data_IF_872246998450
#
_entry.id   IF_872246998450
#
_cell.length_a   1.000
_cell.length_b   1.000
_cell.length_c   1.000
_cell.angle_alpha   90.00
_cell.angle_beta   90.00
_cell.angle_gamma   90.00
#
_symmetry.space_group_name_H-M   'P 1'
#
loop_
_entity.id
_entity.type
_entity.pdbx_description
1 polymer ?
#
# COMPACT_ATOMS: atom_id res chain seq x y z
N UNK A 1 26.50 -4.01 -27.17
CA UNK A 1 25.40 -3.01 -28.06
C UNK A 1 23.98 -3.78 -28.78
N UNK A 2 24.47 -4.98 -29.08
CA UNK A 2 22.68 -5.24 -29.61
C UNK A 2 21.49 -6.02 -28.59
N UNK A 3 22.55 -6.18 -27.65
CA UNK A 3 21.48 -6.66 -26.37
C UNK A 3 20.66 -5.50 -25.84
N UNK A 4 21.69 -4.24 -25.61
CA UNK A 4 20.82 -3.00 -25.18
C UNK A 4 19.93 -2.55 -26.14
N UNK A 5 20.12 -2.73 -27.42
CA UNK A 5 19.22 -2.47 -28.69
C UNK A 5 17.79 -3.31 -28.96
N UNK A 6 18.19 -4.97 -29.25
CA UNK A 6 17.20 -5.61 -28.66
C UNK A 6 15.89 -5.54 -27.71
N UNK A 7 16.22 -5.00 -26.90
CA UNK A 7 16.03 -5.12 -25.52
C UNK A 7 14.91 -3.50 -25.59
N UNK A 8 15.18 -2.41 -26.12
CA UNK A 8 14.59 -1.09 -26.67
C UNK A 8 13.81 -1.42 -27.41
N UNK A 9 13.74 -2.32 -28.39
CA UNK A 9 13.33 -3.15 -29.83
C UNK A 9 11.63 -3.37 -29.01
N UNK A 10 11.73 -4.43 -27.82
CA UNK A 10 10.65 -5.07 -26.69
C UNK A 10 10.43 -4.06 -26.31
N UNK A 11 10.95 -3.41 -25.69
CA UNK A 11 9.95 -2.05 -24.84
C UNK A 11 9.43 -1.36 -25.48
N UNK A 12 10.19 -0.55 -26.53
CA UNK A 12 8.68 0.17 -27.41
C UNK A 12 7.63 -0.75 -27.86
N UNK A 13 7.85 -2.14 -28.67
CA UNK A 13 6.82 -3.01 -28.62
C UNK A 13 6.05 -3.23 -27.23
N UNK A 14 6.17 -3.59 -26.83
CA UNK A 14 5.26 -3.59 -25.04
C UNK A 14 4.94 -2.37 -24.77
N UNK A 15 5.48 -1.01 -24.66
CA UNK A 15 4.79 0.11 -24.26
C UNK A 15 3.42 0.76 -25.45
N UNK A 16 3.94 0.48 -26.39
CA UNK A 16 2.79 0.50 -28.02
C UNK A 16 1.46 -0.48 -27.57
N UNK A 17 2.25 -1.71 -26.89
CA UNK A 17 1.16 -3.22 -26.87
C UNK A 17 0.32 -3.02 -26.26
N UNK A 18 -1.26 -2.86 -26.73
CA UNK A 18 -2.45 -3.12 -25.96
C UNK A 18 -2.17 -3.77 -24.99
N UNK A 19 -2.46 -3.71 -23.77
CA UNK A 19 -2.93 -4.48 -22.24
C UNK A 19 -4.20 -6.13 -22.72
N UNK A 20 -2.86 -7.00 -23.05
CA UNK A 20 -3.64 -8.35 -23.85
C UNK A 20 -4.18 -9.28 -22.01
N UNK A 21 -4.87 -9.69 -22.08
CA UNK A 21 -5.69 -10.19 -21.30
C UNK A 21 -4.42 -11.50 -20.62
N UNK A 22 -4.27 -12.05 -19.94
CA UNK A 22 -3.38 -13.56 -19.39
C UNK A 22 -4.90 -14.43 -19.99
N UNK A 23 -3.75 -15.46 -20.19
CA UNK A 23 -5.21 -16.85 -20.47
C UNK A 23 -6.00 -17.55 -19.27
N UNK A 24 -7.11 -17.17 -19.74
CA UNK A 24 -7.84 -17.65 -18.46
C UNK A 24 -7.51 -18.79 -17.21
N UNK A 25 -6.82 -19.71 -17.97
CA UNK A 25 -6.40 -20.86 -17.44
C UNK A 25 -5.66 -20.30 -16.01
N UNK A 26 -5.52 -18.72 -16.15
CA UNK A 26 -4.81 -18.33 -14.75
C UNK A 26 -5.21 -17.36 -13.81
N UNK A 27 -6.93 -17.01 -14.30
CA UNK A 27 -7.42 -16.95 -13.87
C UNK A 27 -8.35 -17.74 -12.48
N UNK A 28 -8.34 -16.85 -11.38
CA UNK A 28 -9.11 -17.46 -10.16
C UNK A 28 -10.15 -17.42 -10.12
N UNK A 29 -11.91 -17.61 -11.42
CA UNK A 29 -13.12 -17.04 -11.55
C UNK A 29 -13.82 -16.67 -9.94
N UNK A 30 -13.55 -17.21 -8.69
CA UNK A 30 -14.31 -17.01 -7.61
C UNK A 30 -14.02 -16.03 -6.76
N UNK A 31 -12.69 -15.56 -6.74
CA UNK A 31 -12.25 -15.00 -5.79
C UNK A 31 -12.63 -13.43 -6.02
N UNK A 32 -13.32 -12.91 -4.18
CA UNK A 32 -13.47 -11.22 -4.39
C UNK A 32 -12.51 -10.50 -4.35
N UNK A 33 -12.42 -9.53 -5.40
CA UNK A 33 -11.36 -9.12 -5.51
C UNK A 33 -11.47 -7.47 -4.83
N UNK A 34 -10.49 -7.13 -4.43
CA UNK A 34 -10.32 -6.35 -3.61
C UNK A 34 -9.70 -4.69 -3.68
N UNK A 35 -10.85 -3.63 -3.34
CA UNK A 35 -10.60 -2.32 -3.68
C UNK A 35 -10.41 -1.71 -2.70
N UNK A 36 -8.70 -1.10 -2.44
CA UNK A 36 -7.90 -0.80 -1.69
C UNK A 36 -8.28 0.40 -1.55
N UNK A 37 -8.59 1.33 -0.53
CA UNK A 37 -8.21 2.97 -0.63
C UNK A 37 -6.90 2.93 -0.44
N UNK A 38 -6.27 3.48 -0.40
CA UNK A 38 -4.59 3.57 0.00
C UNK A 38 -4.57 4.65 0.20
N UNK A 39 -4.38 4.73 1.83
CA UNK A 39 -4.69 5.78 2.97
C UNK A 39 -6.18 6.58 3.13
N UNK A 40 -7.12 5.22 2.40
CA UNK A 40 -8.59 5.92 2.39
C UNK A 40 -8.79 6.35 0.81
N UNK A 41 -9.20 7.49 0.73
CA UNK A 41 -9.54 8.27 -0.47
C UNK A 41 -8.59 9.57 -0.87
N UNK A 42 -7.55 9.62 -0.96
CA UNK A 42 -6.69 10.80 -0.98
C UNK A 42 -6.61 11.54 -1.70
N UNK A 43 -6.84 11.15 -2.82
CA UNK A 43 -7.59 12.07 -4.27
C UNK A 43 -8.75 13.26 -3.55
N UNK A 44 -9.45 13.38 -2.73
CA UNK A 44 -10.70 13.85 -2.26
C UNK A 44 -10.55 14.43 -0.87
N UNK A 45 -9.84 13.56 0.11
CA UNK A 45 -9.62 13.68 1.48
C UNK A 45 -8.50 13.81 2.12
N UNK A 46 -7.87 13.87 3.09
CA UNK A 46 -6.89 14.39 3.68
C UNK A 46 -6.44 12.69 3.90
N UNK A 47 -5.20 12.04 3.38
CA UNK A 47 -5.01 11.10 3.69
C UNK A 47 -5.23 10.19 5.06
N UNK A 48 -5.60 9.04 5.19
CA UNK A 48 -4.76 8.42 6.80
C UNK A 48 -5.84 9.36 7.86
N UNK A 49 -6.55 9.98 7.27
CA UNK A 49 -8.09 10.31 8.16
C UNK A 49 -9.17 9.33 8.05
N UNK A 50 -9.57 9.66 9.27
CA UNK A 50 -11.26 8.98 9.64
C UNK A 50 -12.08 9.48 8.00
N UNK A 51 -11.92 10.64 7.63
CA UNK A 51 -12.95 11.19 6.90
C UNK A 51 -12.71 10.72 5.43
N UNK A 52 -10.99 9.88 5.48
CA UNK A 52 -11.05 9.58 4.52
C UNK A 52 -11.34 7.96 4.29
N UNK A 53 -10.93 7.24 4.94
CA UNK A 53 -11.84 5.80 4.87
C UNK A 53 -13.01 5.55 5.08
N UNK A 54 -13.57 6.84 5.60
CA UNK A 54 -15.22 6.90 5.47
C UNK A 54 -15.77 6.94 3.65
N UNK A 55 -14.67 8.34 3.33
CA UNK A 55 -14.98 8.15 1.98
C UNK A 55 -14.47 7.01 0.98
N UNK A 56 -13.56 6.19 0.90
CA UNK A 56 -12.91 5.62 0.58
C UNK A 56 -14.52 4.25 0.46
N UNK A 57 -15.09 3.95 1.42
CA UNK A 57 -15.46 2.77 1.99
C UNK A 57 -17.39 3.00 1.02
N UNK A 58 -17.28 4.78 0.94
CA UNK A 58 -19.08 4.97 0.24
C UNK A 58 -18.57 4.99 -1.20
N UNK A 59 -17.12 5.33 -1.45
CA UNK A 59 -17.26 4.86 -2.76
C UNK A 59 -16.70 3.67 -3.31
N UNK A 60 -16.87 2.52 -2.08
CA UNK A 60 -16.70 1.26 -2.87
C UNK A 60 -15.89 0.79 -2.69
N UNK A 61 -14.72 1.20 -2.02
CA UNK A 61 -13.85 0.17 -1.10
C UNK A 61 -13.93 -1.22 -0.14
N UNK A 62 -13.69 -2.11 -0.57
CA UNK A 62 -13.47 -3.03 0.76
C UNK A 62 -12.40 -3.94 1.27
N UNK A 63 -11.35 -2.93 1.11
CA UNK A 63 -10.06 -2.82 1.93
C UNK A 63 -9.78 -1.62 1.76
N UNK A 64 -8.96 -1.44 2.93
CA UNK A 64 -7.91 0.01 3.10
C UNK A 64 -6.68 -0.49 3.89
N UNK A 65 -5.82 0.72 3.27
CA UNK A 65 -4.23 0.58 3.64
C UNK A 65 -4.21 1.89 4.55
N UNK A 66 -3.40 1.89 5.81
CA UNK A 66 -3.67 2.73 6.59
C UNK A 66 -2.01 2.76 6.86
N UNK A 67 -0.85 3.77 6.95
CA UNK A 67 0.22 3.94 7.63
C UNK A 67 0.35 4.36 9.15
N UNK A 68 1.27 3.30 9.80
CA UNK A 68 1.20 3.42 11.56
C UNK A 68 2.77 3.84 11.48
N UNK A 69 2.77 4.65 12.78
CA UNK A 69 3.72 5.32 13.40
C UNK A 69 3.80 5.16 14.62
N UNK A 70 4.99 5.12 15.19
CA UNK A 70 4.86 5.03 16.92
C UNK A 70 5.85 6.21 17.49
N UNK A 71 5.06 6.72 18.62
CA UNK A 71 5.69 7.72 18.87
C UNK A 71 6.50 7.56 20.23
N UNK A 72 7.17 8.17 20.68
CA UNK A 72 8.03 8.62 21.81
C UNK A 72 7.54 7.88 22.89
N UNK A 73 6.37 8.11 23.37
CA UNK A 73 5.80 7.59 23.95
C UNK A 73 4.33 6.25 24.32
N UNK A 74 5.36 5.64 23.17
CA UNK A 74 4.85 4.18 22.86
C UNK A 74 2.95 4.38 22.43
N UNK A 75 2.81 5.81 21.83
CA UNK A 75 1.28 5.83 21.27
C UNK A 75 1.65 5.10 19.73
N UNK A 76 0.61 4.70 19.01
CA UNK A 76 0.22 4.33 17.85
C UNK A 76 -0.21 5.96 16.95
N UNK A 77 0.21 6.66 16.12
CA UNK A 77 -0.42 7.06 14.82
C UNK A 77 -0.82 7.01 13.61
N UNK A 78 -1.36 7.50 13.16
CA UNK A 78 -1.64 7.19 11.63
C UNK A 78 -1.06 7.71 10.69
N UNK A 79 0.32 8.02 10.15
CA UNK A 79 0.91 8.61 9.94
C UNK A 79 1.99 8.07 8.61
N UNK A 80 2.28 8.92 7.45
CA UNK A 80 3.10 8.06 6.23
C UNK A 80 4.78 8.37 6.86
N UNK A 81 5.25 9.23 6.72
CA UNK A 81 6.31 10.01 6.81
C UNK A 81 6.90 9.83 8.38
N UNK A 82 7.41 8.73 8.68
CA UNK A 82 8.71 8.11 9.58
C UNK A 82 9.52 9.59 10.36
N UNK A 83 10.15 9.77 9.52
CA UNK A 83 11.09 10.92 9.25
C UNK A 83 11.00 12.03 8.17
N UNK A 84 10.62 13.01 8.66
CA UNK A 84 10.39 14.50 8.18
C UNK A 84 11.34 14.77 6.92
N UNK A 85 12.60 14.37 7.42
CA UNK A 85 13.70 14.71 6.94
C UNK A 85 14.23 13.79 5.81
N UNK A 86 13.61 12.82 5.71
CA UNK A 86 13.66 11.64 4.51
C UNK A 86 13.76 12.51 2.94
N UNK A 87 14.54 11.93 2.67
CA UNK A 87 14.38 12.86 0.90
C UNK A 87 12.85 12.24 0.53
N UNK A 88 12.12 11.16 0.64
CA UNK A 88 10.68 10.83 0.10
C UNK A 88 9.61 11.67 1.07
N UNK A 89 9.76 12.10 2.18
CA UNK A 89 9.23 13.15 2.80
C UNK A 89 9.23 14.52 2.94
N UNK A 90 10.36 14.99 2.40
CA UNK A 90 10.44 16.26 1.36
C UNK A 90 10.30 16.72 0.13
N UNK A 91 9.84 15.35 -0.56
CA UNK A 91 9.28 15.41 -2.09
C UNK A 91 7.42 15.86 -1.63
N UNK A 92 7.31 14.65 -0.89
CA UNK A 92 5.44 14.62 -0.50
C UNK A 92 5.29 16.17 0.13
N UNK A 93 6.14 16.91 0.92
CA UNK A 93 6.22 17.90 1.42
C UNK A 93 5.82 18.80 0.48
N UNK A 94 6.35 19.00 -0.28
CA UNK A 94 6.64 19.55 -1.52
C UNK A 94 5.54 19.81 -2.45
N UNK A 95 4.75 18.54 -2.26
CA UNK A 95 3.29 18.26 -3.06
C UNK A 95 3.99 17.87 -4.39
N UNK A 96 4.69 17.29 -4.88
CA UNK A 96 5.17 16.35 -5.90
C UNK A 96 4.70 15.27 -5.90
N UNK A 97 3.45 14.30 -4.81
CA UNK A 97 2.23 13.06 -5.14
C UNK A 97 1.08 14.22 -5.98
N UNK A 98 1.10 13.80 -7.11
CA UNK A 98 0.15 14.56 -8.04
C UNK A 98 -1.29 14.01 -7.86
N UNK A 99 -1.73 12.69 -7.41
CA UNK A 99 -3.05 12.61 -7.01
C UNK A 99 -3.81 12.99 -5.67
N UNK A 100 -2.51 13.54 -5.28
CA UNK A 100 -3.51 13.48 -3.47
C UNK A 100 -3.80 15.38 -2.94
N UNK A 101 -5.46 15.37 -2.67
CA UNK A 101 -5.72 16.84 -2.83
C UNK A 101 -4.81 17.94 -1.48
N UNK A 102 -4.50 17.04 -0.97
CA UNK A 102 -3.73 17.53 0.52
C UNK A 102 -2.12 17.01 0.82
N UNK A 103 -1.60 17.73 1.45
CA UNK A 103 0.23 17.04 1.65
C UNK A 103 0.88 17.80 2.75
N UNK A 104 1.20 16.41 3.03
CA UNK A 104 2.09 16.77 4.64
C UNK A 104 2.24 17.83 5.32
N UNK A 105 2.19 18.66 6.09
CA UNK A 105 3.00 19.95 6.62
C UNK A 105 3.28 19.77 7.88
N UNK A 106 4.52 18.81 7.61
CA UNK A 106 5.82 18.98 9.23
C UNK A 106 6.16 20.34 9.65
N UNK A 107 7.18 20.30 10.70
CA UNK A 107 7.51 21.66 11.26
C UNK A 107 8.03 22.22 10.43
N UNK A 108 8.65 23.75 10.81
CA UNK A 108 9.97 23.93 9.69
C UNK A 108 11.23 23.40 9.74
N UNK A 109 12.18 23.56 8.80
CA UNK A 109 13.51 23.10 8.81
C UNK A 109 14.44 23.48 9.98
N UNK A 110 13.89 24.75 10.83
CA UNK A 110 14.56 24.73 12.08
C UNK A 110 13.88 24.70 13.18
N UNK A 111 12.86 24.10 13.18
CA UNK A 111 12.10 23.57 14.28
C UNK A 111 12.80 22.74 15.19
N UNK A 112 12.58 22.73 16.23
CA UNK A 112 13.26 21.90 17.44
C UNK A 112 12.34 20.16 17.54
N UNK A 113 10.47 20.51 16.83
CA UNK A 113 9.96 19.89 16.52
C UNK A 113 9.80 18.80 15.73
N UNK A 114 10.85 19.36 14.40
CA UNK A 114 10.89 18.19 13.05
C UNK A 114 12.31 17.47 13.33
N UNK A 115 11.33 16.42 14.14
CA UNK A 115 11.80 15.43 14.02
C UNK A 115 11.25 13.49 13.78
N UNK A 116 12.00 12.34 13.74
CA UNK A 116 11.28 11.20 13.40
C UNK A 116 10.46 11.51 14.75
N UNK A 117 9.35 10.65 14.41
CA UNK A 117 8.12 10.26 14.92
C UNK A 117 8.05 9.80 16.71
N UNK A 118 9.12 8.63 16.19
CA UNK A 118 9.90 8.33 17.71
C UNK A 118 9.95 8.96 18.46
N UNK A 119 11.02 10.26 18.40
CA UNK A 119 11.45 11.51 19.09
C UNK A 119 10.46 12.41 19.55
N UNK A 120 9.34 12.45 19.44
CA UNK A 120 7.81 13.01 19.98
C UNK A 120 7.07 12.25 20.61
N UNK A 121 6.36 12.73 21.72
CA UNK A 121 4.73 12.56 22.06
C UNK A 121 4.19 12.18 21.29
N UNK A 122 3.00 11.46 21.66
CA UNK A 122 1.76 11.85 20.84
C UNK A 122 1.22 13.33 20.70
N UNK A 123 1.25 14.18 22.17
CA UNK A 123 0.57 15.16 22.40
C UNK A 123 1.56 16.46 21.24
N UNK A 124 3.60 16.07 21.26
CA UNK A 124 4.39 16.99 20.47
C UNK A 124 3.79 17.07 18.62
N UNK A 125 3.70 15.54 18.39
CA UNK A 125 3.17 15.26 16.98
C UNK A 125 1.85 15.80 16.75
N UNK A 126 0.87 15.79 17.65
CA UNK A 126 -0.52 16.05 17.24
C UNK A 126 -0.58 17.85 17.29
N UNK A 127 0.35 18.55 18.12
CA UNK A 127 0.57 20.15 18.01
C UNK A 127 0.92 20.26 16.91
N UNK A 128 2.23 19.63 16.25
CA UNK A 128 3.19 20.16 15.32
C UNK A 128 3.21 19.79 13.91
N UNK A 129 2.26 18.65 13.56
CA UNK A 129 2.14 17.56 12.46
C UNK A 129 0.89 18.49 11.96
N UNK A 130 0.58 18.30 10.77
CA UNK A 130 -0.68 18.70 10.14
C UNK A 130 -0.66 18.50 8.30
N UNK A 131 -1.76 18.60 8.00
CA UNK A 131 -1.74 18.84 6.49
C UNK A 131 -2.22 20.01 5.65
N UNK A 132 -1.85 20.40 4.82
CA UNK A 132 -2.33 21.73 3.96
C UNK A 132 -2.70 20.85 2.27
N UNK A 133 -3.69 22.02 1.97
CA UNK A 133 -4.30 21.28 0.31
C UNK A 133 -2.85 21.93 -0.74
N UNK A 134 -2.68 20.88 -1.13
CA UNK A 134 -1.33 20.78 -2.41
C UNK A 134 -1.38 22.22 -3.50
N UNK A 135 -2.51 21.97 -3.95
CA UNK A 135 -2.95 23.49 -4.62
C UNK A 135 -3.77 24.32 -4.13
N UNK A 136 -2.86 25.85 -4.28
CA UNK A 136 -3.49 26.92 -3.55
C UNK A 136 -2.56 27.60 -2.40
N UNK A 137 -2.98 28.78 -1.93
CA UNK A 137 -2.29 29.50 -0.68
C UNK A 137 -3.52 29.57 0.27
N UNK A 138 -3.86 28.31 0.93
CA UNK A 138 -4.66 27.85 1.64
C UNK A 138 -4.06 27.58 2.72
N UNK A 139 -4.09 28.11 4.47
CA UNK A 139 -3.97 27.73 5.70
C UNK A 139 -3.62 26.31 5.63
N UNK A 140 -3.18 26.39 6.83
CA UNK A 140 -3.41 24.93 7.27
C UNK A 140 -4.51 23.96 7.73
N UNK A 141 -4.95 22.46 6.88
CA UNK A 141 -6.13 21.83 6.95
C UNK A 141 -6.11 21.89 9.01
N UNK A 142 -7.46 21.68 9.05
CA UNK A 142 -7.60 21.60 10.48
C UNK A 142 -8.05 20.02 10.33
N UNK A 143 -6.94 19.04 10.16
CA UNK A 143 -7.05 17.81 10.22
C UNK A 143 -6.63 17.16 11.41
N UNK A 144 -7.75 16.18 11.83
CA UNK A 144 -7.85 15.20 13.42
C UNK A 144 -6.60 14.00 12.73
N UNK A 145 -5.55 13.86 13.09
CA UNK A 145 -4.52 13.13 12.74
C UNK A 145 -5.02 12.00 13.63
N UNK A 146 -5.73 10.63 13.05
CA UNK A 146 -6.11 9.82 13.88
C UNK A 146 -5.47 8.72 14.78
N UNK A 147 -5.36 7.97 16.21
CA UNK A 147 -4.22 7.40 16.36
C UNK A 147 -5.53 5.84 15.83
N UNK A 148 -4.13 4.99 16.11
CA UNK A 148 -4.82 3.52 16.19
C UNK A 148 -6.05 2.99 16.89
N UNK A 149 -6.31 3.15 17.93
CA UNK A 149 -7.58 3.28 19.09
C UNK A 149 -8.69 4.28 18.24
N UNK A 150 -8.66 5.42 17.47
CA UNK A 150 -9.32 6.16 17.13
C UNK A 150 -9.91 4.87 15.22
N UNK A 151 -9.02 4.72 14.89
CA UNK A 151 -9.16 3.91 13.64
C UNK A 151 -9.66 2.34 14.06
N UNK A 152 -9.96 1.78 14.66
CA UNK A 152 -10.06 0.25 15.56
C UNK A 152 -11.49 0.52 15.58
N UNK A 153 -11.48 1.76 16.73
CA UNK A 153 -12.94 1.86 17.02
C UNK A 153 -14.19 2.16 16.00
N UNK A 154 -13.76 3.01 15.03
CA UNK A 154 -14.47 3.68 13.92
C UNK A 154 -14.74 2.49 13.15
N UNK A 155 -13.93 1.50 12.68
CA UNK A 155 -13.88 0.16 12.17
C UNK A 155 -14.74 -0.60 12.55
N UNK A 156 -14.92 -0.72 14.09
CA UNK A 156 -15.73 -2.13 14.56
C UNK A 156 -17.08 -2.85 13.75
N UNK A 157 -17.91 -1.67 13.12
CA UNK A 157 -19.56 -2.06 12.89
C UNK A 157 -18.84 -1.74 11.52
N UNK A 158 -17.78 -1.65 10.61
CA UNK A 158 -17.86 -1.81 8.93
C UNK A 158 -17.68 -2.71 8.44
N UNK A 159 -19.20 -3.55 7.73
CA UNK A 159 -19.53 -4.80 7.69
C UNK A 159 -18.50 -4.79 6.14
N UNK A 160 -18.73 -3.77 4.90
CA UNK A 160 -18.10 -4.24 4.21
C UNK A 160 -16.41 -3.98 4.09
N UNK A 161 -15.69 -4.00 5.05
CA UNK A 161 -14.30 -3.93 4.76
C UNK A 161 -14.21 -5.10 5.33
N UNK A 162 -13.45 -5.85 4.50
CA UNK A 162 -13.05 -7.64 4.40
C UNK A 162 -11.43 -7.49 4.88
N UNK A 163 -10.51 -6.58 4.28
CA UNK A 163 -9.22 -6.73 4.76
C UNK A 163 -8.58 -5.12 5.36
N UNK A 164 -8.18 -5.23 6.54
CA UNK A 164 -7.33 -4.12 6.14
C UNK A 164 -5.73 -4.01 6.48
N UNK A 165 -4.93 -3.18 5.83
CA UNK A 165 -3.46 -3.26 5.36
C UNK A 165 -3.03 -2.22 6.41
N UNK A 166 -1.99 -2.89 7.52
CA UNK A 166 -1.17 -2.10 8.30
C UNK A 166 -0.31 -1.90 7.64
N UNK A 167 0.82 -1.02 7.23
CA UNK A 167 1.98 -0.67 6.59
C UNK A 167 2.75 -0.26 8.24
N UNK A 168 3.60 -1.25 8.18
CA UNK A 168 4.41 -0.84 9.43
C UNK A 168 5.54 0.40 8.96
N UNK A 169 5.40 1.70 9.34
CA UNK A 169 6.67 2.49 8.89
C UNK A 169 7.71 2.49 9.76
N UNK A 170 8.00 1.37 10.86
CA UNK A 170 9.32 1.41 11.83
C UNK A 170 10.78 1.25 10.78
N UNK A 171 11.65 1.57 10.68
CA UNK A 171 12.68 1.37 10.25
C UNK A 171 13.52 0.38 10.66
N UNK A 172 14.59 -0.68 10.39
CA UNK A 172 15.25 -1.29 10.73
C UNK A 172 15.91 -1.38 11.42
N UNK A 173 16.57 -0.44 11.69
CA UNK A 173 17.36 0.25 13.36
C UNK A 173 16.43 0.42 14.49
N UNK A 174 14.82 0.70 14.35
CA UNK A 174 14.00 0.71 15.10
C UNK A 174 12.76 0.01 15.67
N UNK A 175 13.34 -1.68 14.83
CA UNK A 175 12.38 -2.70 14.76
C UNK A 175 12.18 -3.36 16.02
N UNK A 176 12.47 -2.78 16.98
CA UNK A 176 11.57 -2.87 18.75
C UNK A 176 10.06 -2.47 18.54
N UNK A 177 10.38 -0.85 17.68
CA UNK A 177 9.00 -0.18 17.96
C UNK A 177 8.10 -0.67 17.06
N UNK A 178 8.51 -1.77 15.84
CA UNK A 178 7.36 -2.58 15.39
C UNK A 178 6.91 -3.51 16.11
N UNK A 179 7.41 -4.18 17.33
CA UNK A 179 6.80 -4.93 18.51
C UNK A 179 5.69 -4.44 18.98
N UNK A 180 6.36 -2.89 19.87
CA UNK A 180 5.33 -2.17 20.17
C UNK A 180 3.58 -2.08 19.48
N UNK A 181 3.93 -1.72 18.28
CA UNK A 181 3.09 -0.90 17.36
C UNK A 181 2.13 -2.55 17.25
N UNK A 182 2.62 -3.59 16.76
CA UNK A 182 1.79 -5.22 16.90
C UNK A 182 1.00 -5.14 18.16
N UNK A 183 1.59 -5.42 19.47
CA UNK A 183 1.06 -5.34 20.75
C UNK A 183 -0.11 -4.40 20.44
N UNK A 184 -0.07 -3.22 20.77
CA UNK A 184 -1.17 -2.54 20.62
C UNK A 184 -2.16 -2.76 19.21
N UNK A 185 -1.62 -3.00 18.06
CA UNK A 185 -2.95 -3.81 17.59
C UNK A 185 -3.89 -5.07 17.63
N UNK A 186 -2.76 -5.51 18.11
CA UNK A 186 -3.42 -7.29 18.55
C UNK A 186 -4.39 -7.12 19.77
N UNK A 187 -3.89 -6.28 20.51
CA UNK A 187 -4.75 -5.79 21.93
C UNK A 187 -6.15 -4.67 21.34
N UNK A 188 -6.03 -4.11 20.96
CA UNK A 188 -7.22 -3.30 20.39
C UNK A 188 -8.20 -4.32 19.31
N UNK A 189 -7.61 -5.06 18.43
CA UNK A 189 -8.25 -6.03 18.07
C UNK A 189 -9.34 -7.43 18.50
N UNK A 190 -9.05 -7.59 19.32
CA UNK A 190 -9.35 -8.64 20.62
C UNK A 190 -10.21 -7.69 21.38
N UNK A 191 -10.18 -6.45 22.04
CA UNK A 191 -10.71 -5.94 22.77
C UNK A 191 -12.18 -5.27 21.97
N UNK A 192 -12.11 -4.71 21.02
CA UNK A 192 -12.97 -4.46 19.91
C UNK A 192 -13.77 -5.93 19.12
N UNK A 193 -13.48 -6.35 19.66
CA UNK A 193 -13.78 -8.27 18.55
C UNK A 193 -13.85 -7.92 16.82
N UNK A 194 -12.65 -7.44 16.29
CA UNK A 194 -12.64 -6.85 15.03
C UNK A 194 -12.60 -8.46 14.22
N UNK A 195 -13.57 -8.18 13.02
CA UNK A 195 -14.15 -9.16 12.11
C UNK A 195 -13.10 -9.27 10.48
N UNK A 196 -12.52 -8.21 10.06
CA UNK A 196 -12.18 -7.83 9.74
C UNK A 196 -11.04 -8.50 9.21
N UNK A 197 -10.14 -9.12 7.94
CA UNK A 197 -8.79 -9.62 7.99
C UNK A 197 -7.56 -8.45 7.99
N UNK A 198 -6.97 -9.15 8.91
CA UNK A 198 -5.52 -7.99 9.09
C UNK A 198 -4.26 -8.51 8.60
N UNK A 199 -3.71 -8.05 7.80
CA UNK A 199 -2.24 -7.96 6.58
C UNK A 199 -1.13 -7.09 7.28
N UNK A 200 -0.34 -7.17 7.93
CA UNK A 200 0.48 -6.51 8.18
C UNK A 200 1.58 -6.55 7.10
N UNK A 201 1.88 -4.97 7.10
CA UNK A 201 2.58 -4.43 5.62
C UNK A 201 4.15 -3.95 6.21
N UNK A 202 5.45 -4.20 5.33
CA UNK A 202 6.33 -3.28 5.52
C UNK A 202 7.23 -4.02 4.42
N UNK A 203 8.32 -2.73 3.85
CA UNK A 203 9.34 -2.78 3.23
C UNK A 203 10.53 -3.40 3.60
N UNK A 204 11.00 -3.81 5.00
CA UNK A 204 11.75 -4.06 5.32
C UNK A 204 12.10 -5.58 5.89
N UNK A 205 12.91 -6.65 4.92
CA UNK A 205 12.89 -8.29 5.48
C UNK A 205 13.01 -8.30 7.00
N UNK A 206 13.93 -7.37 7.75
CA UNK A 206 14.73 -7.70 9.05
C UNK A 206 13.49 -7.50 9.78
N UNK A 207 12.68 -6.32 9.66
CA UNK A 207 11.52 -5.92 10.45
C UNK A 207 10.78 -6.56 10.14
N UNK A 208 9.95 -7.71 9.02
CA UNK A 208 9.30 -8.85 9.17
C UNK A 208 9.81 -9.66 9.67
N UNK A 209 10.97 -10.02 9.71
CA UNK A 209 11.13 -11.08 10.26
C UNK A 209 10.86 -10.93 11.89
N UNK A 210 11.45 -10.04 12.68
CA UNK A 210 11.32 -9.91 14.16
C UNK A 210 9.86 -9.86 14.26
N UNK A 211 8.59 -9.35 13.51
CA UNK A 211 7.44 -9.20 13.54
C UNK A 211 6.43 -10.73 13.27
N UNK A 212 7.15 -11.27 12.66
CA UNK A 212 6.46 -12.58 12.49
C UNK A 212 7.04 -13.51 13.82
N UNK A 213 8.23 -13.43 14.23
CA UNK A 213 8.80 -14.65 15.36
C UNK A 213 8.32 -14.23 16.47
N UNK A 214 7.40 -12.96 16.93
CA UNK A 214 6.83 -12.57 17.94
C UNK A 214 5.20 -12.41 17.96
N UNK A 215 4.69 -12.26 16.52
CA UNK A 215 3.22 -12.36 16.52
C UNK A 215 2.97 -13.31 15.03
N UNK A 216 3.42 -14.32 15.48
CA UNK A 216 2.83 -15.66 14.02
C UNK A 216 1.56 -16.01 13.84
N UNK A 217 0.81 -14.79 14.34
CA UNK A 217 -0.99 -15.10 14.04
C UNK A 217 -1.84 -14.04 13.11
N UNK A 218 -0.67 -13.17 13.07
CA UNK A 218 -0.96 -12.68 12.01
C UNK A 218 -0.99 -12.66 10.21
N UNK A 219 -1.39 -12.13 9.00
CA UNK A 219 -1.25 -12.28 7.65
C UNK A 219 -0.04 -11.39 7.36
N UNK A 220 0.82 -11.32 6.54
CA UNK A 220 2.04 -10.68 6.38
C UNK A 220 2.28 -10.04 5.07
N UNK A 221 2.91 -9.07 4.61
CA UNK A 221 3.31 -8.90 3.59
C UNK A 221 4.68 -8.46 3.27
N UNK A 222 5.59 -9.08 2.57
CA UNK A 222 6.60 -7.96 2.18
C UNK A 222 6.57 -7.47 0.91
N UNK A 223 5.97 -5.86 1.35
CA UNK A 223 6.10 -5.19 0.10
C UNK A 223 7.61 -5.02 -0.95
N UNK A 224 7.05 -5.13 -2.26
CA UNK A 224 8.48 -5.14 -3.29
C UNK A 224 7.90 -3.66 -3.92
N UNK A 225 8.79 -2.80 -3.88
CA UNK A 225 8.77 -1.46 -4.76
C UNK A 225 9.96 -1.79 -6.03
N UNK A 226 10.13 -1.81 -7.33
CA UNK A 226 11.16 -1.65 -8.06
C UNK A 226 12.01 -0.60 -8.00
N UNK A 227 13.43 -0.58 -7.91
CA UNK A 227 14.18 0.21 -8.01
C UNK A 227 14.19 0.86 -9.58
N UNK A 228 15.20 1.78 -9.71
CA UNK A 228 15.05 2.50 -10.67
C UNK A 228 16.14 1.72 -12.00
N UNK A 229 15.30 1.70 -12.29
CA UNK A 229 16.32 0.74 -14.32
C UNK A 229 15.73 0.23 -14.81
N UNK A 230 16.83 -0.22 -16.16
CA UNK A 230 15.83 -1.14 -16.98
C UNK A 230 15.91 -2.28 -16.39
N UNK A 231 14.39 -3.23 -16.09
CA UNK A 231 14.30 -4.77 -15.07
C UNK A 231 14.67 -5.93 -16.69
N UNK A 232 15.63 -5.79 -16.63
CA UNK A 232 15.72 -7.15 -17.21
C UNK A 232 15.06 -8.54 -16.99
N UNK A 233 14.83 -8.52 -15.44
CA UNK A 233 15.17 -9.40 -14.80
C UNK A 233 13.50 -9.31 -14.27
N UNK A 234 12.40 -9.88 -14.16
CA UNK A 234 11.20 -9.26 -13.69
C UNK A 234 11.26 -9.90 -12.31
N UNK A 235 11.88 -11.65 -12.29
CA UNK A 235 11.70 -12.08 -11.34
C UNK A 235 12.66 -11.55 -10.08
N UNK A 236 13.73 -10.96 -9.87
CA UNK A 236 14.12 -10.33 -9.00
C UNK A 236 13.49 -9.15 -7.99
N UNK A 237 12.21 -8.40 -9.05
CA UNK A 237 11.14 -7.81 -7.89
C UNK A 237 10.10 -8.14 -8.11
N UNK A 238 9.65 -9.73 -7.93
CA UNK A 238 8.99 -10.64 -7.91
C UNK A 238 8.11 -10.34 -6.69
N UNK A 239 7.01 -10.02 -5.89
CA UNK A 239 6.51 -10.03 -4.87
C UNK A 239 5.87 -11.36 -4.45
N UNK A 240 5.38 -12.29 -5.30
CA UNK A 240 5.31 -13.65 -4.99
C UNK A 240 6.35 -14.58 -4.60
N UNK A 241 7.48 -13.93 -5.39
CA UNK A 241 8.92 -14.90 -5.04
C UNK A 241 8.95 -14.64 -3.07
N UNK A 242 9.06 -13.11 -3.26
CA UNK A 242 9.03 -12.98 -2.20
C UNK A 242 8.25 -13.16 -1.00
N UNK A 243 6.70 -13.84 -1.52
CA UNK A 243 5.90 -14.22 -0.41
C UNK A 243 5.80 -15.45 -0.42
N UNK A 244 6.37 -16.20 -1.41
CA UNK A 244 6.77 -17.99 -0.72
C UNK A 244 7.92 -17.63 -0.32
N UNK A 245 9.24 -17.11 -0.22
CA UNK A 245 9.94 -16.95 0.62
C UNK A 245 9.85 -16.95 1.98
N UNK A 246 8.86 -15.93 2.44
CA UNK A 246 8.82 -15.73 3.61
C UNK A 246 7.58 -16.28 4.67
N UNK A 247 6.53 -17.32 3.22
CA UNK A 247 6.04 -18.15 3.50
C UNK A 247 4.49 -16.93 4.16
N UNK A 248 4.35 -16.15 3.14
CA UNK A 248 3.20 -15.07 3.34
C UNK A 248 2.16 -15.45 2.61
N UNK A 249 1.20 -15.21 2.99
CA UNK A 249 -0.67 -15.23 1.96
C UNK A 249 -0.31 -14.40 0.84
N UNK A 250 -0.06 -13.26 1.21
CA UNK A 250 -0.30 -12.15 0.87
C UNK A 250 0.92 -11.59 0.19
N UNK A 251 0.63 -10.64 -1.91
CA UNK A 251 2.00 -10.27 -2.11
C UNK A 251 1.56 -8.88 -2.40
N UNK A 252 2.04 -7.64 -2.11
CA UNK A 252 2.01 -6.50 -2.32
C UNK A 252 2.61 -5.95 -3.45
N UNK A 253 2.82 -5.53 -4.76
CA UNK A 253 3.77 -5.28 -5.76
C UNK A 253 3.55 -3.78 -6.26
N UNK A 254 4.02 -2.86 -5.64
CA UNK A 254 4.27 -1.33 -5.87
C UNK A 254 5.31 -1.13 -7.19
N UNK A 255 4.20 -0.01 -7.46
CA UNK A 255 4.75 0.77 -8.81
C UNK A 255 5.50 1.67 -8.14
N UNK A 256 6.88 1.55 -9.27
CA UNK A 256 8.03 2.44 -9.16
C UNK A 256 7.10 4.06 -9.24
N UNK A 257 7.86 4.85 -8.08
CA UNK A 257 7.10 6.30 -8.47
C UNK A 257 7.81 7.27 -9.52
N UNK A 258 9.18 7.11 -10.06
CA UNK A 258 9.20 7.67 -11.43
C UNK A 258 8.22 7.65 -12.47
N UNK A 259 8.51 8.92 -12.74
CA UNK A 259 7.35 9.60 -13.78
C UNK A 259 7.90 8.83 -15.11
N UNK A 260 8.70 7.85 -15.26
CA UNK A 260 9.33 7.06 -17.26
C UNK A 260 8.17 6.39 -17.38
N UNK A 261 7.59 6.11 -18.83
CA UNK A 261 7.43 5.14 -19.71
C UNK A 261 7.92 4.14 -19.21
N UNK A 262 8.91 4.20 -19.40
CA UNK A 262 10.10 2.75 -18.69
C UNK A 262 9.59 1.73 -17.48
N UNK A 263 8.51 2.60 -16.59
CA UNK A 263 8.49 2.19 -14.90
C UNK A 263 6.94 1.73 -15.77
N UNK A 264 5.86 1.94 -15.96
CA UNK A 264 4.93 1.21 -16.46
C UNK A 264 5.03 0.23 -16.83
N UNK A 265 5.76 -0.01 -18.35
CA UNK A 265 6.18 -1.28 -18.86
C UNK A 265 6.66 -2.65 -18.02
N UNK A 266 7.76 -1.82 -17.47
CA UNK A 266 8.52 -2.87 -15.91
C UNK A 266 7.39 -3.44 -15.25
N UNK A 267 6.66 -2.58 -14.52
CA UNK A 267 5.64 -2.62 -13.51
C UNK A 267 4.34 -4.10 -14.14
N UNK A 268 3.91 -3.63 -15.36
CA UNK A 268 3.48 -4.80 -15.92
C UNK A 268 4.15 -6.42 -15.94
N UNK A 269 5.21 -5.87 -16.64
CA UNK A 269 6.14 -7.20 -16.96
C UNK A 269 5.85 -8.37 -15.86
N UNK A 270 6.24 -7.37 -14.60
CA UNK A 270 6.34 -8.03 -13.08
C UNK A 270 4.96 -8.75 -12.38
N UNK A 271 4.02 -7.77 -13.27
CA UNK A 271 2.83 -8.36 -12.66
C UNK A 271 2.37 -9.81 -13.32
N UNK A 272 2.63 -9.58 -14.83
CA UNK A 272 2.25 -10.77 -15.52
C UNK A 272 3.32 -11.89 -15.28
N UNK A 273 4.24 -11.73 -14.86
CA UNK A 273 5.33 -12.77 -14.39
C UNK A 273 4.36 -13.30 -12.99
N UNK A 274 4.01 -12.79 -12.04
CA UNK A 274 3.72 -12.99 -10.79
C UNK A 274 2.42 -13.53 -10.49
N UNK A 275 1.46 -13.24 -11.38
CA UNK A 275 0.29 -14.14 -11.75
C UNK A 275 0.33 -15.17 -12.25
N UNK A 276 1.41 -15.50 -13.06
CA UNK A 276 1.51 -16.92 -13.44
C UNK A 276 2.40 -17.84 -12.54
N UNK A 277 3.12 -16.90 -11.59
CA UNK A 277 3.84 -17.28 -11.08
C UNK A 277 2.91 -17.87 -9.64
N UNK A 278 2.14 -17.47 -9.16
CA UNK A 278 1.37 -17.17 -8.20
C UNK A 278 0.47 -19.04 -8.83
N UNK A 279 -0.27 -18.57 -9.86
CA UNK A 279 -0.96 -19.75 -10.01
C UNK A 279 0.15 -20.91 -10.05
N UNK A 280 0.95 -21.03 -10.38
CA UNK A 280 1.69 -22.69 -10.79
C UNK A 280 2.03 -23.08 -9.34
N UNK A 281 2.11 -21.78 -8.49
CA UNK A 281 2.70 -22.17 -7.08
C UNK A 281 1.21 -22.87 -6.21
N UNK A 282 0.45 -21.94 -6.57
CA UNK A 282 -1.08 -22.31 -5.49
C UNK A 282 -1.89 -24.36 -5.92
N UNK A 283 -1.00 -24.31 -7.60
CA UNK A 283 -1.78 -25.47 -8.15
C UNK A 283 -0.81 -26.65 -7.41
N UNK A 284 0.24 -26.48 -6.88
CA UNK A 284 1.33 -27.42 -6.15
C UNK A 284 0.90 -27.54 -5.15
N UNK A 285 0.79 -26.32 -4.11
CA UNK A 285 1.11 -25.89 -2.73
C UNK A 285 -0.45 -25.97 -2.37
N UNK A 286 -1.65 -25.99 -2.33
CA UNK A 286 -2.57 -26.19 -2.06
C UNK A 286 -3.19 -25.67 -0.67
N UNK A 287 -2.50 -25.45 0.43
CA UNK A 287 -2.31 -25.58 1.70
C UNK A 287 -1.97 -24.15 2.01
N UNK A 288 -0.66 -23.93 1.12
CA UNK A 288 0.28 -22.94 1.58
C UNK A 288 0.08 -21.89 0.69
N UNK A 289 -1.18 -21.76 -0.09
CA UNK A 289 -1.63 -20.67 -1.22
C UNK A 289 -1.28 -19.51 -0.97
N UNK A 290 -0.79 -18.65 -1.79
CA UNK A 290 -1.13 -17.53 -2.25
C UNK A 290 -2.63 -16.64 -2.40
N UNK A 291 -2.83 -16.01 -1.24
CA UNK A 291 -4.56 -15.83 -1.49
C UNK A 291 -4.48 -14.59 -2.43
N UNK A 292 -3.71 -13.30 -2.57
CA UNK A 292 -4.04 -12.32 -3.01
C UNK A 292 -2.27 -11.93 -3.39
N UNK A 293 -2.28 -11.26 -4.75
CA UNK A 293 -1.62 -10.70 -5.40
C UNK A 293 -2.73 -9.12 -5.76
N UNK A 294 -1.64 -8.29 -4.97
CA UNK A 294 -2.10 -6.97 -5.37
C UNK A 294 -1.41 -5.71 -6.11
N UNK A 295 -1.86 -5.11 -6.86
CA UNK A 295 -0.97 -4.42 -7.50
C UNK A 295 -1.45 -3.09 -6.66
N UNK A 296 -0.48 -2.04 -6.22
CA UNK A 296 -0.50 -0.37 -5.93
C UNK A 296 0.78 0.17 -6.02
N UNK A 297 0.72 1.57 -5.99
CA UNK A 297 -0.28 2.45 -5.88
C UNK A 297 -0.96 2.85 -7.01
N UNK A 298 -2.09 2.70 -8.15
CA UNK A 298 -2.57 2.64 -8.92
C UNK A 298 -3.37 3.69 -9.59
N UNK A 299 -3.58 4.60 -10.20
CA UNK A 299 -5.14 5.73 -10.11
C UNK A 299 -5.25 6.25 -11.88
N UNK A 300 -4.23 5.58 -12.71
CA UNK A 300 -5.04 5.78 -13.95
C UNK A 300 -5.82 4.80 -14.78
N UNK A 301 -7.11 5.16 -14.96
CA UNK A 301 -8.24 4.22 -16.03
C UNK A 301 -7.08 2.98 -16.46
N UNK A 302 -6.46 3.24 -17.67
CA UNK A 302 -6.30 2.32 -18.49
C UNK A 302 -5.11 1.34 -17.62
N UNK A 303 -4.19 1.42 -16.71
CA UNK A 303 -3.50 0.86 -15.91
C UNK A 303 -3.98 0.07 -15.17
N UNK A 304 -5.34 0.82 -14.52
CA UNK A 304 -6.49 -0.22 -13.63
C UNK A 304 -6.84 -1.14 -14.54
N UNK A 305 -7.56 -0.96 -15.52
CA UNK A 305 -8.01 -2.11 -16.55
C UNK A 305 -6.95 -3.08 -16.90
N UNK A 306 -5.44 -2.42 -17.37
CA UNK A 306 -4.55 -3.51 -17.59
C UNK A 306 -4.02 -4.38 -16.48
N UNK A 307 -4.18 -4.41 -15.43
CA UNK A 307 -3.99 -5.25 -13.98
C UNK A 307 -5.15 -5.92 -13.94
N UNK A 308 -6.65 -5.34 -13.82
CA UNK A 308 -7.51 -6.36 -13.80
C UNK A 308 -7.53 -7.67 -14.98
N UNK A 309 -7.08 -7.19 -16.40
CA UNK A 309 -7.09 -7.77 -17.49
C UNK A 309 -5.84 -8.97 -16.78
N UNK A 310 -4.71 -8.55 -16.49
CA UNK A 310 -3.79 -9.22 -16.17
C UNK A 310 -3.82 -10.24 -14.90
N UNK A 311 -5.09 -10.39 -14.26
CA UNK A 311 -5.48 -11.31 -13.07
C UNK A 311 -4.79 -10.84 -11.51
N UNK A 312 -5.02 -9.61 -11.21
CA UNK A 312 -4.52 -9.32 -10.24
C UNK A 312 -5.73 -9.66 -8.66
N UNK A 313 -5.51 -10.04 -7.65
CA UNK A 313 -6.75 -10.35 -7.29
C UNK A 313 -7.17 -8.91 -6.53
N UNK A 314 -6.31 -8.06 -5.94
CA UNK A 314 -6.85 -6.38 -5.76
C UNK A 314 -5.85 -5.16 -6.37
N UNK A 315 -6.06 -3.89 -6.09
CA UNK A 315 -5.57 -2.95 -6.75
C UNK A 315 -5.32 -1.73 -5.51
N UNK A 316 -4.47 -1.37 -4.81
CA UNK A 316 -4.20 -0.32 -4.25
C UNK A 316 -4.50 1.23 -5.19
N UNK A 317 -5.44 1.92 -4.79
CA UNK A 317 -5.85 3.02 -5.25
C UNK A 317 -6.19 4.54 -4.28
N UNK A 318 -5.55 5.41 -4.99
CA UNK A 318 -6.27 7.15 -4.22
C UNK A 318 -7.54 7.03 -4.80
N UNK A 319 -7.86 6.50 -6.09
CA UNK A 319 -9.39 6.77 -6.21
C UNK A 319 -10.40 5.61 -6.56
N UNK A 320 -10.60 5.01 -5.02
CA UNK A 320 -11.62 4.05 -5.03
C UNK A 320 -12.70 3.41 -5.24
N UNK A 321 -13.47 4.74 -6.17
CA UNK A 321 -14.69 4.82 -6.86
C UNK A 321 -14.53 4.63 -8.40
N UNK A 322 -13.28 5.01 -8.67
CA UNK A 322 -13.03 4.88 -10.63
C UNK A 322 -12.61 3.63 -10.32
N UNK A 323 -11.83 2.92 -9.22
CA UNK A 323 -11.23 1.11 -9.54
C UNK A 323 -12.76 0.24 -8.95
N UNK A 324 -13.84 0.92 -8.49
CA UNK A 324 -14.95 -0.11 -8.54
C UNK A 324 -15.68 -0.12 -9.83
N UNK A 325 -15.73 0.56 -10.13
CA UNK A 325 -16.67 0.70 -11.37
C UNK A 325 -15.65 -0.01 -12.49
N UNK A 326 -14.39 0.89 -12.35
CA UNK A 326 -13.36 -0.61 -14.00
C UNK A 326 -13.35 -1.82 -13.34
N UNK A 327 -13.78 -2.56 -11.84
CA UNK A 327 -13.31 -3.92 -11.66
C UNK A 327 -14.96 -4.56 -12.22
N UNK A 328 -15.76 -3.83 -11.67
CA UNK A 328 -17.73 -4.57 -12.19
C UNK A 328 -17.86 -3.92 -13.68
N UNK A 329 -17.07 -3.65 -14.52
CA UNK A 329 -16.75 -3.79 -15.93
C UNK A 329 -16.46 -4.72 -16.41
N UNK A 330 -15.54 -5.36 -15.69
CA UNK A 330 -14.68 -6.62 -16.26
C UNK A 330 -15.06 -7.46 -15.41
N UNK A 331 -16.32 -7.39 -14.65
CA UNK A 331 -16.91 -8.78 -14.04
C UNK A 331 -16.46 -9.62 -13.22
N UNK A 332 -15.59 -8.11 -12.36
CA UNK A 332 -14.76 -9.13 -11.14
C UNK A 332 -16.35 -8.64 -10.25
N UNK A 333 -16.05 -9.30 -8.88
CA UNK A 333 -17.14 -9.49 -7.95
C UNK A 333 -16.22 -8.41 -6.55
N UNK A 334 -16.79 -7.83 -5.90
CA UNK A 334 -16.32 -7.16 -4.96
C UNK A 334 -17.35 -7.26 -3.94
N UNK A 335 -18.09 -7.78 -3.69
CA UNK A 335 -19.33 -7.99 -2.62
C UNK A 335 -19.68 -9.41 -2.56
#
# INVERSE_FOLDING_TARGET
>A
MIEKARLIQIWIKEYFSICRPINKKYEENNQLFLVTGHRGSPAKEIENTIQSYETALNDGANSLEIDLCVTKDHEVVIWHDWNPNAPKAILRESGLEPWVAYKPHPPSLISSYRKKISELTVQEFMKNYNYKKRIGNHGTANAEIPTLDDFIKWSMDKKRLRYVFFNIKTPPEESGLALICLQKLSDLLLKYRISYGSVIETFHPEVLNVMKKNFPGFEYSLDKEPDFGLILNPSKFSAIKSAVNHNNKFAVAFRPRKITVANWTTYRRIIRYDVKLRFKYNKVNPESRILYLIGGTVNKKREIECLIKLGVGGIQTDFPLLLKEIALQNGRKIE
#
